data_IF_373999756886
#
_entry.id   IF_373999756886
#
_cell.length_a   1.000
_cell.length_b   1.000
_cell.length_c   1.000
_cell.angle_alpha   90.00
_cell.angle_beta   90.00
_cell.angle_gamma   90.00
#
_symmetry.space_group_name_H-M   'P 1'
#
loop_
_entity.id
_entity.type
_entity.pdbx_description
1 polymer ?
#
# COMPACT_ATOMS: atom_id res chain seq x y z
N UNK A 1 1.86 -15.71 10.48
CA UNK A 1 1.65 -15.41 9.07
C UNK A 1 0.96 -16.57 8.70
N UNK A 2 -0.71 -16.60 8.21
CA UNK A 2 -1.41 -17.21 7.80
C UNK A 2 -1.09 -17.11 6.17
N UNK A 3 -0.09 -18.20 5.51
CA UNK A 3 -0.29 -18.22 4.22
C UNK A 3 -1.53 -19.25 3.68
N UNK A 4 -1.97 -18.16 3.05
CA UNK A 4 -2.96 -19.37 2.17
C UNK A 4 -2.75 -20.27 0.94
N UNK A 5 -3.44 -22.05 1.08
CA UNK A 5 -2.95 -22.20 -0.49
C UNK A 5 -2.28 -21.48 -1.41
N UNK A 6 -3.43 -20.35 -2.16
CA UNK A 6 -3.09 -19.66 -2.91
C UNK A 6 -2.11 -19.15 -3.14
N UNK A 7 -1.08 -18.56 -1.63
CA UNK A 7 0.15 -17.90 -1.71
C UNK A 7 0.88 -19.06 -1.82
N UNK A 8 0.91 -20.19 -2.06
CA UNK A 8 1.83 -21.20 -1.88
C UNK A 8 2.47 -21.44 -3.13
N UNK A 9 3.96 -21.56 -3.57
CA UNK A 9 4.78 -21.83 -4.92
C UNK A 9 4.00 -23.16 -5.32
N UNK A 10 3.16 -22.90 -6.61
CA UNK A 10 2.81 -24.39 -7.31
C UNK A 10 3.69 -24.09 -8.73
N UNK A 11 3.84 -25.15 -9.11
CA UNK A 11 4.79 -25.12 -10.66
C UNK A 11 4.14 -26.31 -11.00
N UNK A 12 3.32 -26.16 -12.40
CA UNK A 12 2.96 -26.86 -13.20
C UNK A 12 4.18 -27.97 -13.51
N UNK A 13 3.67 -29.17 -13.63
CA UNK A 13 4.77 -29.65 -13.96
C UNK A 13 4.16 -31.45 -15.18
N UNK A 14 4.42 -31.43 -16.16
CA UNK A 14 4.46 -32.18 -16.81
C UNK A 14 3.16 -32.03 -18.27
N UNK A 15 3.68 -32.13 -19.17
CA UNK A 15 2.40 -32.33 -20.74
C UNK A 15 3.04 -31.57 -21.19
N UNK A 16 3.69 -30.73 -21.05
CA UNK A 16 4.48 -29.30 -21.67
C UNK A 16 5.91 -29.26 -21.22
N UNK A 17 6.55 -29.03 -22.54
CA UNK A 17 7.96 -28.50 -22.54
C UNK A 17 8.05 -27.40 -21.77
N UNK A 18 7.33 -26.40 -20.98
CA UNK A 18 7.13 -25.56 -20.58
C UNK A 18 7.19 -25.65 -19.19
N UNK A 19 8.12 -25.47 -17.74
CA UNK A 19 7.91 -25.66 -16.38
C UNK A 19 7.60 -24.09 -15.77
N UNK A 20 6.16 -24.35 -15.24
CA UNK A 20 6.01 -22.64 -15.12
C UNK A 20 5.04 -22.52 -13.49
N UNK A 21 5.47 -21.49 -12.88
CA UNK A 21 4.64 -21.34 -11.65
C UNK A 21 3.05 -20.92 -12.16
N UNK A 22 1.98 -21.58 -11.84
CA UNK A 22 0.77 -21.35 -12.00
C UNK A 22 0.19 -20.43 -10.60
N UNK A 23 1.08 -20.67 -9.65
CA UNK A 23 0.64 -19.33 -8.12
C UNK A 23 1.88 -19.51 -7.66
N UNK A 24 2.16 -18.33 -6.79
CA UNK A 24 2.43 -18.04 -5.68
C UNK A 24 3.76 -17.20 -5.93
N UNK A 25 4.04 -16.80 -7.58
CA UNK A 25 5.00 -15.84 -7.45
C UNK A 25 4.36 -14.46 -6.97
N UNK A 26 5.38 -13.56 -6.35
CA UNK A 26 5.13 -12.21 -5.67
C UNK A 26 6.29 -11.52 -5.57
N UNK A 27 6.32 -10.53 -5.79
CA UNK A 27 6.86 -9.36 -5.93
C UNK A 27 6.36 -7.70 -5.70
N UNK A 28 7.23 -7.27 -4.53
CA UNK A 28 6.67 -6.00 -4.14
C UNK A 28 6.70 -5.06 -5.33
N UNK A 29 5.73 -4.23 -5.28
CA UNK A 29 6.00 -2.91 -5.81
C UNK A 29 7.30 -2.24 -6.09
N UNK A 30 8.17 -2.05 -7.47
CA UNK A 30 9.30 -1.54 -7.98
C UNK A 30 10.50 -2.48 -6.97
N UNK A 31 10.12 -3.55 -7.49
CA UNK A 31 11.34 -4.44 -7.02
C UNK A 31 11.54 -5.80 -8.05
N UNK A 32 12.52 -6.40 -7.64
CA UNK A 32 13.03 -7.53 -8.84
C UNK A 32 13.27 -9.04 -8.05
N UNK A 33 12.64 -9.67 -8.66
CA UNK A 33 12.77 -11.22 -8.06
C UNK A 33 13.40 -12.03 -9.17
N UNK A 34 13.87 -13.05 -8.70
CA UNK A 34 14.06 -14.45 -9.62
C UNK A 34 12.78 -14.83 -9.63
N UNK A 35 12.55 -14.99 -11.04
CA UNK A 35 11.67 -16.00 -11.79
C UNK A 35 11.94 -17.09 -11.30
N UNK A 36 10.59 -17.79 -10.82
CA UNK A 36 10.89 -19.64 -10.04
C UNK A 36 10.38 -20.12 -11.61
N UNK A 37 11.26 -20.12 -12.91
CA UNK A 37 10.88 -20.80 -14.18
C UNK A 37 11.74 -21.66 -13.80
N UNK A 38 11.29 -23.14 -14.12
CA UNK A 38 12.07 -24.32 -14.20
C UNK A 38 12.14 -24.68 -15.07
N UNK A 39 13.80 -25.36 -15.56
CA UNK A 39 14.02 -25.80 -16.55
C UNK A 39 12.94 -27.13 -17.23
N UNK A 40 12.60 -26.89 -18.70
CA UNK A 40 12.18 -27.84 -18.97
C UNK A 40 12.35 -29.22 -18.85
N UNK A 41 11.68 -30.05 -18.76
CA UNK A 41 11.87 -31.80 -18.22
C UNK A 41 11.32 -31.91 -19.69
N UNK A 42 12.19 -31.46 -20.81
CA UNK A 42 11.89 -31.84 -21.86
C UNK A 42 12.77 -32.93 -22.26
N UNK A 43 12.64 -34.61 -22.69
CA UNK A 43 13.01 -35.50 -23.57
C UNK A 43 13.69 -35.13 -24.49
N UNK A 44 14.42 -35.11 -24.83
CA UNK A 44 16.12 -34.17 -26.03
C UNK A 44 15.57 -34.18 -27.45
N UNK A 45 13.93 -35.19 -27.54
CA UNK A 45 13.66 -35.38 -29.30
C UNK A 45 12.25 -34.33 -29.42
N UNK A 46 12.08 -33.29 -28.22
CA UNK A 46 10.45 -32.66 -28.65
C UNK A 46 11.14 -30.51 -29.42
N UNK A 47 12.10 -30.17 -28.76
CA UNK A 47 12.42 -28.99 -29.27
C UNK A 47 13.58 -29.30 -30.74
N UNK A 48 14.14 -27.87 -31.55
CA UNK A 48 14.23 -27.78 -32.36
C UNK A 48 15.72 -28.16 -32.52
N UNK A 49 16.53 -28.16 -33.68
CA UNK A 49 17.98 -27.78 -32.81
C UNK A 49 18.40 -26.83 -32.63
N UNK A 50 17.81 -25.72 -32.49
CA UNK A 50 18.26 -24.25 -31.57
C UNK A 50 16.98 -24.30 -30.56
N UNK A 51 17.37 -24.45 -29.32
CA UNK A 51 15.72 -24.28 -28.90
C UNK A 51 15.57 -22.88 -28.59
N UNK A 52 14.74 -21.94 -28.65
CA UNK A 52 14.26 -20.62 -28.33
C UNK A 52 13.00 -20.76 -27.47
N UNK A 53 13.15 -19.81 -26.34
CA UNK A 53 11.67 -19.20 -25.62
C UNK A 53 11.67 -17.64 -25.33
N UNK A 54 10.70 -17.43 -25.38
CA UNK A 54 10.18 -16.28 -25.32
C UNK A 54 9.29 -15.87 -24.44
N UNK A 55 9.53 -14.97 -23.48
CA UNK A 55 9.09 -14.32 -22.20
C UNK A 55 8.21 -12.67 -22.49
N UNK A 56 7.17 -12.77 -22.30
CA UNK A 56 6.50 -11.55 -22.75
C UNK A 56 5.98 -11.07 -21.31
N UNK A 57 6.38 -9.83 -20.53
CA UNK A 57 5.04 -9.38 -19.58
C UNK A 57 4.16 -8.25 -20.04
N UNK A 58 3.00 -8.17 -19.08
CA UNK A 58 2.18 -7.18 -19.40
C UNK A 58 2.14 -5.66 -18.97
N UNK A 59 3.11 -5.75 -17.85
CA UNK A 59 3.62 -4.49 -16.79
C UNK A 59 5.31 -4.20 -16.70
N UNK A 60 5.90 -5.54 -15.94
CA UNK A 60 7.16 -5.25 -15.37
C UNK A 60 7.80 -5.45 -16.42
N UNK A 61 8.99 -5.78 -16.40
CA UNK A 61 10.47 -5.95 -17.50
C UNK A 61 10.97 -6.88 -16.93
N UNK A 62 11.67 -7.83 -17.87
CA UNK A 62 12.75 -8.87 -18.07
C UNK A 62 13.63 -8.79 -17.97
N UNK A 63 14.58 -9.58 -16.92
CA UNK A 63 16.34 -9.85 -17.36
C UNK A 63 16.64 -10.79 -17.18
N UNK A 64 18.34 -10.74 -16.61
CA UNK A 64 18.92 -11.91 -16.24
C UNK A 64 19.78 -11.62 -15.19
N UNK A 65 19.51 -12.54 -13.90
CA UNK A 65 21.01 -12.13 -12.82
C UNK A 65 22.77 -12.39 -13.56
N UNK A 66 22.41 -13.62 -14.60
CA UNK A 66 23.58 -13.56 -14.98
C UNK A 66 23.32 -14.41 -16.47
N UNK A 67 24.41 -14.09 -17.03
CA UNK A 67 24.67 -15.04 -18.51
C UNK A 67 24.70 -16.46 -18.68
N UNK A 68 24.94 -17.06 -19.30
CA UNK A 68 25.25 -19.14 -19.43
C UNK A 68 26.27 -18.58 -20.71
N UNK A 69 27.06 -19.39 -20.91
CA UNK A 69 28.02 -19.55 -21.84
C UNK A 69 27.26 -19.78 -23.14
N UNK A 70 27.40 -19.38 -24.22
CA UNK A 70 26.61 -19.67 -25.60
C UNK A 70 25.24 -19.74 -25.81
N UNK A 71 24.47 -18.88 -24.88
CA UNK A 71 23.22 -18.30 -24.48
C UNK A 71 22.99 -17.17 -25.64
N UNK A 72 22.45 -17.05 -26.31
CA UNK A 72 21.59 -15.63 -26.83
C UNK A 72 20.78 -15.01 -26.30
N UNK A 73 20.57 -13.90 -25.92
CA UNK A 73 19.75 -12.89 -25.22
C UNK A 73 19.67 -11.75 -26.04
N UNK A 74 18.29 -11.40 -26.29
CA UNK A 74 17.33 -10.24 -26.88
C UNK A 74 16.49 -9.92 -25.98
N UNK A 75 16.26 -8.73 -25.63
CA UNK A 75 15.39 -7.74 -25.01
C UNK A 75 15.35 -7.47 -23.37
N UNK A 76 16.88 -7.99 -23.28
CA UNK A 76 16.84 -7.80 -21.47
C UNK A 76 16.48 -6.28 -21.13
N UNK A 77 15.80 -6.20 -20.12
CA UNK A 77 15.47 -4.81 -19.42
C UNK A 77 14.11 -4.13 -20.23
N UNK A 78 13.41 -5.48 -21.12
CA UNK A 78 12.52 -5.08 -22.08
C UNK A 78 11.14 -5.84 -21.36
N UNK A 79 9.95 -5.43 -21.82
CA UNK A 79 9.40 -6.21 -21.58
C UNK A 79 8.74 -7.92 -22.41
N UNK A 80 9.60 -8.08 -23.75
CA UNK A 80 10.02 -8.80 -24.18
C UNK A 80 11.33 -9.40 -23.88
N UNK A 81 11.57 -10.65 -23.39
CA UNK A 81 13.14 -11.55 -23.57
C UNK A 81 12.87 -12.42 -24.08
N UNK A 82 13.86 -12.31 -25.10
CA UNK A 82 14.09 -14.00 -25.49
C UNK A 82 15.42 -15.05 -25.42
N UNK A 83 15.21 -15.91 -25.03
CA UNK A 83 16.62 -17.02 -25.04
C UNK A 83 16.79 -17.63 -26.12
N UNK A 84 17.66 -18.22 -26.80
CA UNK A 84 18.27 -19.06 -27.11
C UNK A 84 19.72 -19.77 -27.02
N UNK A 85 19.56 -21.01 -27.46
CA UNK A 85 20.92 -21.70 -26.90
C UNK A 85 21.20 -22.83 -28.34
N UNK A 86 22.86 -22.95 -28.16
CA UNK A 86 22.50 -24.33 -29.09
C UNK A 86 22.39 -25.93 -28.77
N UNK A 87 22.14 -25.20 -26.99
CA UNK A 87 22.42 -26.88 -26.50
C UNK A 87 20.93 -26.77 -25.10
N UNK A 88 20.72 -27.44 -24.95
CA UNK A 88 18.87 -27.28 -23.97
C UNK A 88 19.70 -26.89 -22.49
N UNK A 89 20.57 -27.69 -22.11
CA UNK A 89 21.13 -27.72 -20.84
C UNK A 89 21.66 -26.36 -20.23
N UNK A 90 22.29 -25.56 -21.95
CA UNK A 90 22.32 -24.30 -21.32
C UNK A 90 21.45 -23.14 -21.77
N UNK A 91 20.37 -23.60 -21.80
CA UNK A 91 19.02 -22.81 -21.80
C UNK A 91 18.22 -22.85 -20.99
N UNK A 92 18.00 -24.03 -20.31
CA UNK A 92 18.14 -25.01 -18.99
C UNK A 92 18.32 -24.06 -17.57
N UNK A 93 19.70 -23.81 -18.08
CA UNK A 93 20.61 -23.22 -17.14
C UNK A 93 20.23 -21.81 -17.08
N UNK A 94 19.98 -21.08 -18.28
CA UNK A 94 20.06 -20.18 -18.33
C UNK A 94 18.61 -19.43 -17.54
N UNK A 95 17.28 -20.25 -17.85
CA UNK A 95 16.02 -19.63 -17.00
C UNK A 95 15.95 -19.69 -15.77
N UNK A 96 16.73 -20.33 -15.81
CA UNK A 96 17.47 -20.35 -13.62
C UNK A 96 17.97 -19.14 -13.19
N UNK A 97 18.11 -18.53 -13.80
CA UNK A 97 18.62 -16.78 -13.96
C UNK A 97 17.53 -15.61 -14.16
N UNK A 98 16.16 -15.61 -14.76
CA UNK A 98 15.53 -14.96 -15.62
C UNK A 98 14.99 -14.43 -14.07
N UNK A 99 14.72 -12.93 -14.40
CA UNK A 99 14.86 -11.82 -13.32
C UNK A 99 13.57 -11.28 -13.83
N UNK A 100 12.33 -11.04 -13.12
CA UNK A 100 11.42 -9.99 -13.67
C UNK A 100 11.62 -8.62 -12.51
N UNK A 101 11.38 -7.80 -13.04
CA UNK A 101 11.29 -6.21 -12.36
C UNK A 101 9.51 -5.47 -12.43
N UNK A 102 9.04 -5.54 -11.43
CA UNK A 102 8.05 -4.49 -11.46
C UNK A 102 8.63 -3.06 -11.67
N UNK A 103 7.81 -2.69 -12.85
CA UNK A 103 7.71 -1.06 -13.10
C UNK A 103 6.70 0.15 -12.45
N UNK A 104 5.65 -0.24 -11.94
CA UNK A 104 4.55 0.18 -11.82
C UNK A 104 4.23 0.08 -10.11
N UNK A 105 4.13 1.75 -10.05
CA UNK A 105 3.67 1.24 -7.99
C UNK A 105 2.35 0.84 -7.90
N UNK A 106 1.96 -0.01 -7.74
CA UNK A 106 0.41 -0.46 -7.35
C UNK A 106 -0.04 -1.18 -6.35
N UNK A 107 -1.15 -1.06 -5.52
CA UNK A 107 -0.81 -1.11 -3.94
C UNK A 107 -1.08 -2.93 -3.83
N UNK A 108 -1.93 -3.20 -5.49
CA UNK A 108 -2.06 -4.52 -4.93
C UNK A 108 -2.84 -5.10 -6.78
N UNK A 109 -1.90 -5.74 -7.32
CA UNK A 109 -2.45 -6.06 -8.34
C UNK A 109 -1.72 -7.40 -9.34
N UNK A 110 -1.70 -7.96 -10.57
CA UNK A 110 -0.74 -8.72 -10.86
C UNK A 110 -0.10 -8.72 -12.10
N UNK A 111 0.87 -8.80 -12.11
CA UNK A 111 1.04 -9.34 -13.88
C UNK A 111 1.41 -10.65 -14.88
N UNK A 112 0.42 -10.80 -16.19
CA UNK A 112 1.10 -11.85 -16.82
C UNK A 112 1.54 -11.97 -17.73
N UNK A 113 2.55 -12.88 -17.26
CA UNK A 113 4.04 -13.23 -18.46
C UNK A 113 3.48 -14.31 -19.01
N UNK A 114 3.27 -14.29 -20.36
CA UNK A 114 3.74 -15.04 -21.77
C UNK A 114 4.78 -15.97 -21.45
N UNK A 115 4.62 -17.36 -21.63
CA UNK A 115 6.09 -18.37 -21.84
C UNK A 115 5.39 -18.88 -23.38
N UNK A 116 6.48 -18.92 -24.28
CA UNK A 116 6.38 -19.97 -25.17
C UNK A 116 7.33 -20.38 -25.53
N UNK A 117 7.40 -21.56 -26.39
CA UNK A 117 8.55 -22.58 -27.41
C UNK A 117 7.73 -23.55 -28.51
N UNK A 118 8.59 -23.10 -29.24
CA UNK A 118 8.08 -24.10 -30.38
C UNK A 118 6.86 -24.84 -30.61
N UNK A 119 5.72 -23.86 -30.56
CA UNK A 119 4.56 -23.94 -30.86
C UNK A 119 3.69 -24.43 -29.34
N UNK A 120 4.28 -24.40 -28.16
CA UNK A 120 3.83 -24.72 -26.97
C UNK A 120 3.82 -22.61 -26.26
N UNK A 121 2.47 -22.56 -25.68
CA UNK A 121 2.26 -21.43 -24.99
C UNK A 121 1.72 -21.59 -23.73
N UNK A 122 2.28 -20.92 -22.35
CA UNK A 122 1.94 -20.75 -21.15
C UNK A 122 1.43 -19.18 -20.73
N UNK A 123 1.04 -19.43 -19.42
CA UNK A 123 0.52 -18.03 -18.49
C UNK A 123 1.06 -18.11 -17.33
N UNK A 124 1.09 -17.26 -16.27
CA UNK A 124 1.16 -17.08 -15.23
C UNK A 124 1.55 -15.86 -14.43
N UNK A 125 0.62 -15.75 -13.35
CA UNK A 125 0.60 -14.39 -12.91
C UNK A 125 1.89 -14.13 -11.92
N UNK A 126 2.46 -12.85 -11.87
CA UNK A 126 3.27 -12.66 -10.46
C UNK A 126 2.52 -11.28 -9.96
N UNK A 127 2.01 -11.93 -8.55
CA UNK A 127 1.30 -10.96 -8.12
C UNK A 127 1.99 -9.78 -7.30
N UNK A 128 2.09 -8.32 -7.82
CA UNK A 128 2.38 -7.23 -7.42
C UNK A 128 1.49 -6.22 -6.09
N UNK A 129 2.14 -7.03 -5.08
CA UNK A 129 1.62 -6.30 -3.95
C UNK A 129 2.94 -6.06 -2.59
N UNK A 130 2.19 -5.31 -1.37
CA UNK A 130 3.39 -5.50 -0.47
C UNK A 130 2.29 -6.33 0.31
N UNK A 131 3.01 -7.12 1.05
CA UNK A 131 2.85 -8.08 2.25
C UNK A 131 1.74 -7.42 3.27
N UNK A 132 0.42 -8.57 2.74
CA UNK A 132 -1.01 -8.15 3.73
C UNK A 132 -0.63 -7.83 5.30
N UNK A 133 -1.06 -6.37 5.84
CA UNK A 133 -1.18 -6.24 6.80
C UNK A 133 -2.39 -6.94 7.91
N UNK A 134 -1.44 -7.61 8.73
CA UNK A 134 -2.71 -8.13 9.90
C UNK A 134 -3.66 -7.70 10.62
N UNK A 135 -4.64 -8.13 9.79
CA UNK A 135 -6.19 -7.39 10.20
C UNK A 135 -5.98 -8.21 11.87
N UNK A 136 -5.91 -7.08 12.89
CA UNK A 136 -5.97 -7.45 14.41
C UNK A 136 -7.22 -7.56 14.78
N UNK A 137 -8.42 -7.23 13.87
CA UNK A 137 -9.91 -7.52 14.52
C UNK A 137 -10.57 -7.56 12.81
N UNK A 138 -11.87 -8.12 12.91
CA UNK A 138 -12.42 -8.37 11.91
C UNK A 138 -13.54 -7.21 12.02
N UNK A 139 -13.47 -6.36 10.96
CA UNK A 139 -14.61 -5.27 11.32
C UNK A 139 -15.73 -5.51 10.53
N UNK A 140 -16.73 -6.88 10.33
CA UNK A 140 -17.78 -7.36 10.00
C UNK A 140 -17.63 -6.86 8.91
N UNK A 141 -18.92 -7.79 8.43
CA UNK A 141 -19.08 -7.76 6.71
C UNK A 141 -19.55 -6.57 6.22
N UNK A 142 -19.08 -5.40 5.16
CA UNK A 142 -19.49 -4.62 4.86
C UNK A 142 -21.03 -4.63 3.85
N UNK A 143 -22.16 -4.75 4.80
CA UNK A 143 -23.39 -4.34 4.63
C UNK A 143 -23.28 -4.07 3.09
N UNK A 144 -23.30 -4.57 1.69
CA UNK A 144 -22.90 -3.89 0.43
C UNK A 144 -24.16 -2.51 0.68
N UNK A 145 -23.38 -1.25 -0.08
CA UNK A 145 -24.14 -0.26 -0.41
C UNK A 145 -24.61 -0.41 -1.42
N UNK A 146 -25.59 -0.51 -1.38
CA UNK A 146 -26.72 -0.31 -3.18
C UNK A 146 -26.68 0.83 -3.70
N UNK A 147 -25.90 0.78 -4.11
CA UNK A 147 -25.69 1.86 -5.24
C UNK A 147 -27.19 2.68 -5.68
N UNK A 148 -27.59 3.81 -4.79
CA UNK A 148 -29.10 4.44 -5.48
C UNK A 148 -28.16 5.70 -5.95
N UNK A 149 -28.54 5.69 -7.55
CA UNK A 149 -27.75 6.72 -8.39
C UNK A 149 -29.18 7.55 -8.10
N UNK A 150 -28.62 8.59 -7.65
CA UNK A 150 -29.60 10.03 -7.32
C UNK A 150 -29.39 10.75 -8.10
N UNK A 151 -30.21 11.22 -9.47
CA UNK A 151 -29.98 11.88 -9.75
C UNK A 151 -29.89 13.41 -9.96
N UNK A 152 -28.54 14.30 -10.07
CA UNK A 152 -29.09 15.61 -10.07
C UNK A 152 -28.10 16.73 -9.21
N UNK A 153 -27.20 16.88 -9.63
CA UNK A 153 -26.72 18.40 -9.61
C UNK A 153 -24.98 18.71 -10.09
N UNK A 154 -25.28 19.26 -11.36
CA UNK A 154 -23.62 19.58 -11.36
C UNK A 154 -22.37 20.63 -10.47
N UNK A 155 -22.55 19.89 -8.90
CA UNK A 155 -21.43 20.92 -8.00
C UNK A 155 -20.55 19.78 -8.14
N UNK A 156 -19.43 20.67 -8.28
CA UNK A 156 -18.00 20.58 -8.31
C UNK A 156 -17.44 19.01 -7.16
N UNK A 157 -16.76 18.17 -8.12
CA UNK A 157 -17.16 16.43 -8.23
C UNK A 157 -16.15 16.27 -6.30
N UNK A 158 -16.03 17.39 -5.58
CA UNK A 158 -15.55 17.14 -4.42
C UNK A 158 -16.22 16.99 -2.80
N UNK A 159 -17.32 16.68 -3.10
CA UNK A 159 -18.45 16.78 -1.95
C UNK A 159 -19.44 15.88 -2.10
N UNK A 160 -19.09 14.25 -2.23
CA UNK A 160 -20.25 13.52 -1.97
C UNK A 160 -20.40 13.50 -0.24
N UNK A 161 -21.99 13.59 0.12
CA UNK A 161 -22.35 13.45 0.95
C UNK A 161 -21.94 12.72 2.58
N UNK A 162 -20.82 12.36 2.91
CA UNK A 162 -20.16 11.38 3.82
C UNK A 162 -20.89 12.52 5.42
N UNK A 163 -21.20 11.11 6.03
CA UNK A 163 -21.51 11.31 7.53
C UNK A 163 -20.25 11.53 7.73
N UNK A 164 -19.56 12.35 8.23
CA UNK A 164 -17.98 12.83 9.07
C UNK A 164 -18.50 12.30 10.17
N UNK A 165 -19.08 12.83 10.92
CA UNK A 165 -19.07 12.38 12.31
C UNK A 165 -19.54 11.09 12.66
N UNK A 166 -20.21 9.56 11.73
CA UNK A 166 -20.05 9.05 11.97
C UNK A 166 -18.65 7.98 11.27
N UNK A 167 -18.13 8.51 10.94
CA UNK A 167 -16.89 8.25 10.16
C UNK A 167 -15.88 8.20 10.51
N UNK A 168 -15.65 9.55 10.69
CA UNK A 168 -14.56 9.89 11.71
C UNK A 168 -14.10 10.51 12.98
N UNK A 169 -13.23 10.10 13.88
CA UNK A 169 -13.03 9.77 15.46
C UNK A 169 -11.36 11.66 15.38
N UNK A 170 -11.86 12.66 16.33
CA UNK A 170 -10.73 13.62 16.52
C UNK A 170 -10.13 13.56 17.76
N UNK A 171 -8.50 12.81 17.34
CA UNK A 171 -7.82 12.25 18.58
C UNK A 171 -6.63 13.30 18.85
N UNK A 172 -6.74 13.74 20.07
CA UNK A 172 -5.62 14.25 20.47
C UNK A 172 -4.57 14.27 22.32
N UNK A 173 -3.83 14.82 22.46
CA UNK A 173 -2.93 14.58 23.64
C UNK A 173 -2.78 15.74 24.12
N UNK A 174 -3.28 16.67 24.74
CA UNK A 174 -2.63 17.59 25.74
C UNK A 174 -1.58 17.26 27.21
N UNK A 175 -1.09 18.35 27.49
CA UNK A 175 -0.12 18.33 28.42
C UNK A 175 0.27 19.77 29.12
N UNK A 176 -0.38 20.32 30.30
CA UNK A 176 -0.65 21.47 30.46
C UNK A 176 -0.81 23.00 29.84
N UNK A 177 -1.16 22.46 28.36
CA UNK A 177 -1.61 23.78 26.98
C UNK A 177 -3.45 23.75 27.08
N UNK A 178 -4.13 24.41 27.87
CA UNK A 178 -5.83 24.43 27.95
C UNK A 178 -6.24 25.37 27.12
N UNK A 179 -5.31 26.73 27.08
CA UNK A 179 -5.39 27.62 25.98
C UNK A 179 -5.08 27.09 24.63
N UNK A 180 -4.36 26.37 24.14
CA UNK A 180 -4.55 25.94 22.89
C UNK A 180 -5.16 24.64 22.67
N UNK A 181 -5.43 23.84 23.40
CA UNK A 181 -6.89 22.61 23.41
C UNK A 181 -8.02 23.27 22.83
N UNK A 182 -8.16 24.19 24.15
CA UNK A 182 -9.46 24.73 23.88
C UNK A 182 -9.73 26.13 22.36
N UNK A 183 -8.39 26.72 22.05
CA UNK A 183 -8.78 26.78 20.09
C UNK A 183 -8.91 25.90 19.64
N UNK A 184 -8.57 24.32 19.70
CA UNK A 184 -8.49 23.45 18.55
C UNK A 184 -9.76 23.05 18.63
N UNK A 185 -10.33 23.14 20.10
CA UNK A 185 -11.85 22.69 19.88
C UNK A 185 -12.53 22.93 19.26
N UNK A 186 -12.81 24.80 20.33
CA UNK A 186 -13.54 25.58 19.25
C UNK A 186 -13.12 25.91 17.91
N UNK A 187 -12.29 25.52 17.39
CA UNK A 187 -12.19 25.59 15.69
C UNK A 187 -12.37 24.59 15.39
N UNK A 188 -12.67 23.32 16.06
CA UNK A 188 -13.17 22.04 15.04
C UNK A 188 -14.45 21.98 15.21
N UNK A 189 -15.11 22.50 16.56
CA UNK A 189 -16.54 22.76 16.58
C UNK A 189 -17.42 23.76 15.38
N UNK A 190 -16.16 24.62 15.22
CA UNK A 190 -16.63 25.52 13.62
C UNK A 190 -16.76 25.20 12.89
N UNK A 191 -16.51 23.90 12.36
CA UNK A 191 -16.52 23.01 10.98
C UNK A 191 -17.38 22.13 11.00
N UNK A 192 -16.71 21.16 12.42
CA UNK A 192 -17.45 19.76 12.22
C UNK A 192 -18.03 19.70 13.72
N UNK A 193 -19.59 20.43 13.71
CA UNK A 193 -19.92 20.74 15.72
C UNK A 193 -20.12 19.51 16.02
N UNK A 194 -20.47 18.35 15.48
CA UNK A 194 -21.05 16.78 16.02
C UNK A 194 -19.51 15.61 15.45
N UNK A 195 -18.63 16.14 14.85
CA UNK A 195 -17.84 15.55 15.45
C UNK A 195 -16.97 15.35 16.88
N UNK A 196 -16.86 13.43 17.03
CA UNK A 196 -16.45 13.22 18.25
C UNK A 196 -14.92 13.91 18.65
N UNK A 197 -14.64 14.24 19.93
CA UNK A 197 -12.88 14.76 19.84
C UNK A 197 -12.93 14.07 21.31
N UNK A 198 -11.58 13.06 20.94
CA UNK A 198 -11.26 12.24 22.36
C UNK A 198 -9.80 12.99 22.66
N UNK A 199 -9.50 13.73 23.66
CA UNK A 199 -8.36 14.13 24.08
C UNK A 199 -8.00 13.36 25.83
N UNK A 200 -6.80 12.90 25.17
CA UNK A 200 -5.89 11.94 26.63
C UNK A 200 -5.17 13.17 27.04
N UNK A 201 -5.36 13.53 28.26
CA UNK A 201 -4.82 14.44 29.49
C UNK A 201 -3.75 13.86 30.39
N UNK A 202 -2.27 13.81 30.18
CA UNK A 202 -1.72 13.60 31.45
C UNK A 202 -1.15 14.99 32.88
N UNK A 203 -2.00 15.85 32.13
CA UNK A 203 -1.73 17.11 33.30
C UNK A 203 -1.49 16.97 34.67
N UNK A 204 -0.90 17.65 35.48
CA UNK A 204 -0.76 17.57 36.92
C UNK A 204 -1.99 17.94 37.64
N UNK A 205 -2.50 18.77 37.36
CA UNK A 205 -3.48 19.73 37.50
C UNK A 205 -4.69 19.91 36.35
N UNK A 206 -5.81 18.31 36.52
CA UNK A 206 -6.22 18.62 34.87
C UNK A 206 -7.36 19.98 34.96
N UNK A 207 -7.51 20.89 34.19
CA UNK A 207 -8.80 21.43 33.43
C UNK A 207 -9.99 20.95 33.33
N UNK A 208 -11.33 21.18 34.20
CA UNK A 208 -12.42 20.37 32.92
C UNK A 208 -12.45 20.60 31.64
N UNK A 209 -12.73 20.05 30.83
CA UNK A 209 -13.51 20.51 29.77
C UNK A 209 -15.18 19.48 29.28
N UNK A 210 -15.73 20.34 29.37
CA UNK A 210 -17.02 19.99 28.85
C UNK A 210 -17.59 20.26 27.75
N UNK A 211 -18.21 19.53 27.07
CA UNK A 211 -18.64 20.00 25.44
C UNK A 211 -19.38 19.15 25.34
N UNK A 212 -20.35 19.39 23.99
CA UNK A 212 -21.34 18.37 23.01
C UNK A 212 -20.12 17.57 22.58
N UNK A 213 -19.63 16.15 21.88
CA UNK A 213 -18.93 15.48 21.57
C UNK A 213 -17.74 15.00 21.55
N UNK A 214 -17.39 15.65 23.16
CA UNK A 214 -15.97 15.31 23.69
C UNK A 214 -16.12 14.50 24.84
N UNK A 215 -14.74 13.83 24.72
CA UNK A 215 -14.44 12.73 25.83
C UNK A 215 -12.99 12.96 26.06
N UNK A 216 -13.08 13.41 27.63
CA UNK A 216 -11.88 13.70 28.62
C UNK A 216 -11.40 12.83 29.12
N UNK A 217 -10.08 12.07 28.57
CA UNK A 217 -9.51 10.98 29.41
C UNK A 217 -8.51 11.33 30.15
N UNK A 218 -8.39 11.34 31.31
CA UNK A 218 -7.18 11.83 32.35
C UNK A 218 -6.39 10.34 32.70
N UNK A 219 -4.94 10.43 32.74
CA UNK A 219 -4.26 9.72 32.82
C UNK A 219 -3.47 10.36 34.22
N UNK A 220 -2.16 9.70 34.16
CA UNK A 220 -1.34 9.82 35.67
C UNK A 220 -0.72 10.31 34.91
N UNK A 221 -0.36 11.55 35.76
CA UNK A 221 1.02 12.96 35.77
C UNK A 221 2.18 12.34 34.55
N UNK A 222 2.52 12.88 33.82
CA UNK A 222 3.58 13.00 32.96
C UNK A 222 3.80 11.48 32.10
N UNK A 223 2.65 10.52 31.75
CA UNK A 223 2.59 9.41 31.15
C UNK A 223 3.47 9.56 30.05
N UNK A 224 3.17 10.74 29.14
CA UNK A 224 4.28 11.05 28.09
C UNK A 224 3.04 10.49 26.65
N UNK A 225 3.94 10.88 25.53
CA UNK A 225 3.37 11.50 24.51
C UNK A 225 3.19 9.97 24.09
N UNK A 226 3.38 8.74 23.68
CA UNK A 226 3.36 7.45 22.95
C UNK A 226 1.91 7.02 24.05
N UNK A 227 1.92 7.10 25.60
CA UNK A 227 0.81 6.75 26.55
C UNK A 227 -0.40 6.92 26.10
N UNK A 228 -0.51 8.59 25.92
CA UNK A 228 -1.50 9.45 25.90
C UNK A 228 -1.85 9.33 24.46
N UNK A 229 -1.48 8.80 23.64
CA UNK A 229 -1.44 8.38 21.95
C UNK A 229 -2.82 7.21 21.86
N UNK A 230 -1.66 5.99 22.54
CA UNK A 230 -2.25 5.03 22.38
C UNK A 230 -3.75 4.75 23.41
N UNK A 231 -3.90 5.27 24.62
CA UNK A 231 -4.97 6.11 25.61
C UNK A 231 -5.75 6.27 24.15
N UNK A 232 -6.08 7.88 23.61
CA UNK A 232 -6.61 8.65 22.81
C UNK A 232 -7.70 7.27 21.45
N UNK A 233 -6.67 6.79 21.24
CA UNK A 233 -6.39 5.72 19.66
C UNK A 233 -7.47 4.56 20.54
N UNK A 234 -7.08 4.65 21.96
CA UNK A 234 -7.92 2.68 22.02
C UNK A 234 -9.42 3.24 22.39
N UNK A 235 -9.67 4.81 22.79
CA UNK A 235 -11.18 5.26 22.73
C UNK A 235 -11.97 5.53 21.79
N UNK A 236 -11.37 5.40 20.21
CA UNK A 236 -12.40 5.36 18.49
C UNK A 236 -12.69 4.40 18.45
N UNK A 237 -14.04 4.38 17.96
CA UNK A 237 -15.06 3.46 17.75
C UNK A 237 -15.38 3.64 16.23
N UNK A 238 -14.81 5.00 15.50
CA UNK A 238 -15.02 4.91 14.33
C UNK A 238 -14.43 4.63 13.17
N UNK A 239 -14.89 4.28 11.93
CA UNK A 239 -14.07 3.75 10.73
C UNK A 239 -12.93 4.58 10.78
N UNK A 240 -12.45 5.37 10.95
CA UNK A 240 -11.59 6.84 10.97
C UNK A 240 -10.75 7.13 11.67
N UNK A 241 -9.92 7.12 12.46
CA UNK A 241 -9.18 8.45 13.31
C UNK A 241 -8.43 9.52 12.46
N UNK A 242 -8.69 10.72 12.45
CA UNK A 242 -7.52 12.07 12.69
C UNK A 242 -6.58 12.43 13.85
N UNK A 243 -5.80 11.90 13.58
CA UNK A 243 -4.65 12.38 15.08
C UNK A 243 -3.96 13.98 14.66
N UNK A 244 -4.47 14.94 16.04
CA UNK A 244 -4.38 16.16 15.74
C UNK A 244 -2.93 16.43 17.04
N UNK A 245 -2.21 17.22 16.99
CA UNK A 245 -1.38 18.29 17.96
C UNK A 245 -2.95 19.01 18.34
N UNK A 246 -2.91 19.53 19.79
CA UNK A 246 -3.46 19.98 20.50
C UNK A 246 -3.33 21.60 20.54
N UNK A 247 -2.19 22.03 19.58
CA UNK A 247 -2.07 23.38 19.10
C UNK A 247 -2.79 23.39 17.52
N UNK A 248 -3.26 22.48 16.98
CA UNK A 248 -3.37 22.83 15.87
C UNK A 248 -4.73 23.56 15.91
N UNK A 249 -5.47 24.45 14.24
CA UNK A 249 -6.58 25.32 14.02
C UNK A 249 -7.18 24.58 12.82
N UNK A 250 -7.99 24.28 12.83
CA UNK A 250 -9.16 23.81 11.60
C UNK A 250 -9.39 25.63 10.92
N UNK A 251 -9.57 25.23 9.18
CA UNK A 251 -9.46 26.39 9.07
C UNK A 251 -10.77 26.23 7.54
N UNK A 252 -11.13 27.12 7.01
CA UNK A 252 -12.51 26.38 5.65
C UNK A 252 -11.47 25.71 4.78
N UNK A 253 -10.36 25.48 4.94
CA UNK A 253 -9.43 24.53 4.00
C UNK A 253 -9.32 23.17 4.55
N UNK A 254 -9.71 23.22 5.72
CA UNK A 254 -9.56 21.91 6.58
C UNK A 254 -10.83 21.23 6.61
N UNK A 255 -10.77 19.94 5.14
CA UNK A 255 -11.53 19.68 4.86
C UNK A 255 -11.46 17.76 5.46
N UNK A 256 -12.34 17.10 6.03
CA UNK A 256 -12.55 16.14 6.39
C UNK A 256 -13.10 14.98 5.34
N UNK A 257 -13.51 15.71 4.84
CA UNK A 257 -14.53 15.00 3.90
C UNK A 257 -13.69 14.52 2.48
N UNK A 258 -12.40 15.57 2.37
CA UNK A 258 -11.56 15.36 1.19
C UNK A 258 -10.74 14.19 1.68
N UNK A 259 -10.55 14.15 2.61
CA UNK A 259 -9.61 12.88 3.29
C UNK A 259 -10.51 11.58 3.50
N UNK A 260 -11.71 11.48 3.70
CA UNK A 260 -12.53 10.60 3.91
C UNK A 260 -12.81 10.02 2.27
N UNK A 261 -13.01 11.13 1.22
CA UNK A 261 -13.35 10.23 -0.22
C UNK A 261 -11.82 9.77 -0.65
N UNK A 262 -10.88 10.33 -0.39
CA UNK A 262 -9.44 8.94 -1.00
C UNK A 262 -9.19 8.02 -0.27
N UNK A 263 -9.73 8.04 1.10
CA UNK A 263 -9.82 6.41 1.88
C UNK A 263 -10.77 5.56 1.65
N UNK A 264 -11.91 5.95 1.07
CA UNK A 264 -12.98 4.88 0.58
C UNK A 264 -12.63 4.99 -1.34
N UNK A 265 -12.28 5.57 -2.15
CA UNK A 265 -12.02 5.30 -3.11
C UNK A 265 -10.93 4.51 -3.55
N UNK A 266 -9.85 4.42 -2.61
CA UNK A 266 -8.26 3.62 -2.91
C UNK A 266 -8.49 3.02 -1.74
N UNK A 267 -7.51 1.72 -2.51
CA UNK A 267 -6.91 0.84 -0.95
C UNK A 267 -5.58 1.74 -0.48
N UNK A 268 -5.72 2.74 -0.16
CA UNK A 268 -4.94 3.40 0.60
C UNK A 268 -5.31 3.32 2.56
N UNK A 269 -4.20 3.28 2.71
CA UNK A 269 -4.66 2.82 4.66
C UNK A 269 -4.58 4.13 5.44
N UNK A 270 -3.45 4.97 4.71
CA UNK A 270 -3.40 6.23 5.25
C UNK A 270 -3.29 7.54 4.52
N UNK A 271 -3.94 8.84 4.71
CA UNK A 271 -4.00 10.10 4.24
C UNK A 271 -3.58 11.24 5.14
N UNK A 272 -2.43 12.23 4.61
CA UNK A 272 -2.32 13.44 5.41
C UNK A 272 -2.79 14.49 5.05
N UNK A 273 -2.89 15.43 5.79
CA UNK A 273 -3.18 17.06 5.55
C UNK A 273 -1.82 17.66 5.44
N UNK A 274 -1.70 18.54 4.73
CA UNK A 274 -0.90 19.75 5.21
C UNK A 274 -0.85 20.72 6.48
N UNK A 275 0.00 20.83 7.14
CA UNK A 275 -0.12 21.54 8.42
C UNK A 275 0.91 23.17 7.78
N UNK A 276 0.31 24.25 8.05
CA UNK A 276 0.69 25.60 7.70
C UNK A 276 0.56 26.03 9.62
N UNK A 277 2.32 26.60 9.42
CA UNK A 277 2.64 27.30 10.76
C UNK A 277 2.22 28.75 10.49
N UNK A 278 2.07 29.86 11.54
CA UNK A 278 2.12 31.06 11.37
C UNK A 278 2.95 31.74 10.58
N UNK A 279 4.22 31.46 10.72
CA UNK A 279 5.39 31.72 9.63
C UNK A 279 5.44 31.85 8.22
N UNK A 280 4.24 31.53 7.71
CA UNK A 280 4.05 30.61 6.36
C UNK A 280 4.52 29.55 6.00
N UNK A 281 5.46 28.76 7.22
CA UNK A 281 5.91 27.29 6.39
C UNK A 281 4.78 26.38 6.31
N UNK A 282 4.91 25.72 5.12
CA UNK A 282 4.06 24.27 5.12
C UNK A 282 4.76 22.98 5.25
N UNK A 283 4.20 22.18 6.31
CA UNK A 283 4.74 20.72 6.26
C UNK A 283 3.45 20.07 5.40
N UNK A 284 4.20 18.64 4.81
CA UNK A 284 3.69 17.84 4.49
C UNK A 284 3.98 16.44 4.28
N UNK A 285 3.49 15.53 5.04
CA UNK A 285 3.98 14.01 5.50
C UNK A 285 3.94 13.76 4.07
N UNK A 286 5.16 13.77 3.21
CA UNK A 286 5.83 13.09 1.99
C UNK A 286 6.63 12.68 2.03
N UNK A 287 6.93 11.29 2.69
CA UNK A 287 8.06 10.66 2.75
C UNK A 287 7.42 8.97 1.67
N UNK A 288 9.20 8.36 1.09
CA UNK A 288 9.02 7.20 0.51
C UNK A 288 9.55 6.24 1.89
N UNK A 289 8.69 5.44 2.37
CA UNK A 289 9.31 4.75 3.23
C UNK A 289 9.99 2.84 2.92
N UNK A 290 11.15 2.81 2.70
CA UNK A 290 11.45 1.22 2.42
C UNK A 290 12.20 0.36 3.19
N UNK A 291 11.12 -0.49 3.26
CA UNK A 291 11.15 -1.77 4.26
C UNK A 291 12.36 -2.77 3.59
N UNK A 292 13.37 -2.77 4.14
CA UNK A 292 13.91 -3.88 3.56
C UNK A 292 14.10 -5.04 4.25
N UNK A 293 13.98 -6.34 4.24
CA UNK A 293 13.62 -7.73 5.17
C UNK A 293 15.17 -7.73 5.52
N UNK A 294 15.55 -7.73 7.03
CA UNK A 294 16.67 -7.63 8.06
C UNK A 294 16.73 -9.55 8.31
N UNK A 295 17.91 -10.09 9.06
CA UNK A 295 18.02 -10.89 10.22
C UNK A 295 16.96 -11.04 11.05
N UNK A 296 17.54 -11.82 12.20
CA UNK A 296 17.47 -11.77 13.65
C UNK A 296 17.44 -10.48 14.25
N UNK A 297 18.07 -9.53 14.05
CA UNK A 297 17.77 -8.13 14.49
C UNK A 297 17.03 -7.35 14.04
N UNK A 298 15.97 -7.57 12.96
CA UNK A 298 14.76 -6.90 12.42
C UNK A 298 15.22 -6.86 11.13
N UNK A 299 14.25 -5.64 10.62
CA UNK A 299 13.98 -4.84 9.26
C UNK A 299 14.81 -3.85 9.75
N UNK A 300 15.22 -3.31 8.15
CA UNK A 300 16.00 -2.16 7.67
C UNK A 300 14.76 -0.90 7.40
N UNK A 301 14.48 -0.09 7.90
CA UNK A 301 13.58 0.96 7.70
C UNK A 301 14.83 2.05 7.13
N UNK A 302 14.25 2.97 5.67
CA UNK A 302 14.66 4.14 4.85
C UNK A 302 13.62 4.87 5.27
N UNK A 303 13.95 6.29 5.23
CA UNK A 303 13.00 6.98 4.82
C UNK A 303 13.48 8.22 4.11
N UNK A 304 12.86 8.91 3.28
CA UNK A 304 13.33 9.62 1.77
C UNK A 304 11.83 10.71 1.66
N UNK A 305 12.72 12.14 1.89
CA UNK A 305 11.56 12.65 0.98
C UNK A 305 11.22 12.22 -0.29
N UNK A 306 9.88 12.12 -0.77
CA UNK A 306 9.38 11.71 -2.21
C UNK A 306 7.98 11.54 -2.24
N UNK A 307 7.61 10.86 -3.28
CA UNK A 307 6.45 10.02 -3.51
C UNK A 307 6.65 9.01 -4.39
N UNK A 308 5.72 8.51 -5.04
CA UNK A 308 5.69 7.18 -5.62
C UNK A 308 4.95 7.64 -6.92
N UNK A 309 4.00 7.99 -6.89
CA UNK A 309 2.80 8.36 -8.07
C UNK A 309 1.78 9.40 -7.62
N UNK A 310 1.16 10.38 -8.81
CA UNK A 310 0.34 10.94 -8.43
C UNK A 310 -1.05 10.13 -7.86
N UNK A 311 -1.52 10.36 -7.50
CA UNK A 311 -3.12 9.60 -7.34
C UNK A 311 -4.35 10.24 -8.27
N UNK A 312 -4.64 8.88 -9.04
CA UNK A 312 -5.63 9.50 -10.08
C UNK A 312 -7.09 9.48 -9.42
N UNK A 313 -8.10 10.35 -10.08
CA UNK A 313 -8.41 11.23 -9.57
C UNK A 313 -8.40 12.18 -8.35
N UNK A 314 -7.36 12.14 -7.74
CA UNK A 314 -7.29 13.61 -6.72
C UNK A 314 -5.79 14.37 -6.82
N UNK A 315 -5.90 14.83 -7.67
CA UNK A 315 -4.99 15.53 -8.13
C UNK A 315 -3.86 16.53 -7.04
N UNK A 316 -4.56 16.56 -6.18
CA UNK A 316 -3.84 17.46 -4.87
C UNK A 316 -2.64 16.23 -4.32
N UNK A 317 -3.32 14.79 -4.47
CA UNK A 317 -2.33 13.90 -4.03
C UNK A 317 -1.53 13.00 -4.28
N UNK A 318 -0.41 13.20 -3.78
CA UNK A 318 0.78 12.20 -4.37
C UNK A 318 1.10 10.73 -3.32
#
# INVERSE_FOLDING_TARGET
RVQSPADRLLIVRANSPLEYPAQGVEVRPLQTILVPVLPPRASLGQLGAHPQVNLTASLGTLGVAAVVEGVELRGEGQRQLALGAPRLDHLNRQLQFVTYTNTEFHPDTADIVQFSTDGHDAAFAIRIRHPPTPRLYDPGEEEGEEEEEGEGKEGNAGDRGYNISALVTIATKTFLRYDKLRSLIASVRRFYPSVTIVVADDSQRPEPLRGPHLEHYLMPFGKGWFAGRNLAVSQVTTKYVLWVDDDFIFTPRTRLEKLVDVLERTSLDLVGGAVREITGYTTTYRQRLLVRGGGAGGDCLRTQPGFHHRLAGFPSCV
#
